data_IF_697967986029
#
_entry.id   IF_697967986029
#
_cell.length_a   1.000
_cell.length_b   1.000
_cell.length_c   1.000
_cell.angle_alpha   90.00
_cell.angle_beta   90.00
_cell.angle_gamma   90.00
#
_symmetry.space_group_name_H-M   'P 1'
#
loop_
_entity.id
_entity.type
_entity.pdbx_description
1 polymer ?
#
# COMPACT_ATOMS: atom_id res chain seq x y z
N UNK A 1 -42.54 49.24 -77.51
CA UNK A 1 -41.54 49.48 -76.69
C UNK A 1 -41.47 48.61 -75.46
N UNK A 2 -40.19 47.96 -75.47
CA UNK A 2 -40.10 46.41 -74.85
C UNK A 2 -39.19 47.01 -73.70
N UNK A 3 -39.39 46.78 -72.28
CA UNK A 3 -39.05 46.90 -70.53
C UNK A 3 -39.03 45.89 -69.78
N UNK A 4 -38.29 45.10 -69.88
CA UNK A 4 -37.05 44.45 -69.27
C UNK A 4 -37.52 43.70 -67.91
N UNK A 5 -37.98 42.21 -68.07
CA UNK A 5 -38.22 40.78 -66.93
C UNK A 5 -36.86 41.30 -66.03
N UNK A 6 -36.87 41.68 -64.91
CA UNK A 6 -35.95 41.68 -63.78
C UNK A 6 -35.80 40.02 -62.92
N UNK A 7 -35.41 39.17 -64.04
CA UNK A 7 -34.71 37.69 -63.58
C UNK A 7 -34.34 37.73 -61.84
N UNK A 8 -34.62 37.74 -60.87
CA UNK A 8 -34.02 37.45 -59.49
C UNK A 8 -33.67 36.18 -59.19
N UNK A 9 -32.07 36.10 -58.81
CA UNK A 9 -31.51 34.68 -59.09
C UNK A 9 -30.88 34.84 -57.37
N UNK A 10 -32.44 33.81 -56.81
CA UNK A 10 -32.07 33.72 -55.61
C UNK A 10 -30.44 32.95 -54.93
N UNK A 11 -29.78 33.43 -54.84
CA UNK A 11 -28.49 32.50 -53.83
C UNK A 11 -28.92 31.79 -52.74
N UNK A 12 -29.35 30.55 -52.88
CA UNK A 12 -29.14 29.41 -52.08
C UNK A 12 -28.47 29.30 -51.34
N UNK A 13 -28.92 29.76 -49.81
CA UNK A 13 -28.00 29.58 -48.78
C UNK A 13 -27.78 28.13 -48.46
N UNK A 14 -26.38 27.77 -48.60
CA UNK A 14 -26.19 26.21 -47.95
C UNK A 14 -25.86 26.09 -46.84
N UNK A 15 -27.37 25.68 -45.87
CA UNK A 15 -27.45 25.70 -44.85
C UNK A 15 -25.93 24.74 -44.07
N UNK A 16 -25.75 25.41 -42.84
CA UNK A 16 -24.50 24.61 -42.04
C UNK A 16 -24.81 23.67 -41.55
N UNK A 17 -24.11 23.15 -41.74
CA UNK A 17 -24.65 21.13 -41.01
C UNK A 17 -23.82 20.99 -40.29
N UNK A 18 -24.69 21.70 -38.84
CA UNK A 18 -24.24 21.90 -37.78
C UNK A 18 -24.12 20.52 -36.72
N UNK A 19 -25.03 19.65 -36.82
CA UNK A 19 -25.24 18.11 -36.50
C UNK A 19 -24.25 17.25 -36.34
N UNK A 20 -22.54 17.63 -36.65
CA UNK A 20 -21.49 16.56 -36.77
C UNK A 20 -20.61 17.44 -35.64
N UNK A 21 -20.43 18.93 -35.47
CA UNK A 21 -20.03 18.90 -34.49
C UNK A 21 -20.07 18.48 -32.98
N UNK A 22 -21.34 19.16 -33.23
CA UNK A 22 -22.16 18.59 -31.41
C UNK A 22 -21.57 16.88 -30.69
N UNK A 23 -22.20 15.96 -31.67
CA UNK A 23 -21.51 14.93 -31.39
C UNK A 23 -20.01 14.63 -31.13
N UNK A 24 -19.18 14.89 -31.94
CA UNK A 24 -17.85 14.84 -31.54
C UNK A 24 -16.79 15.40 -30.11
N UNK A 25 -17.96 16.63 -29.93
CA UNK A 25 -17.09 16.73 -28.34
C UNK A 25 -18.00 15.81 -27.57
N UNK A 26 -18.97 15.31 -27.35
CA UNK A 26 -19.26 14.57 -26.67
C UNK A 26 -18.02 13.01 -26.39
N UNK A 27 -17.53 12.38 -28.21
CA UNK A 27 -17.05 11.27 -28.28
C UNK A 27 -15.67 11.67 -27.64
N UNK A 28 -14.91 13.32 -27.82
CA UNK A 28 -13.96 13.34 -27.09
C UNK A 28 -13.92 13.62 -25.92
N UNK A 29 -14.84 13.86 -25.09
CA UNK A 29 -15.06 13.94 -23.93
C UNK A 29 -14.66 12.26 -23.19
N UNK A 30 -15.96 11.52 -23.78
CA UNK A 30 -15.97 10.49 -23.38
C UNK A 30 -14.48 9.47 -23.21
N UNK A 31 -13.84 9.34 -24.20
CA UNK A 31 -12.52 9.29 -24.44
C UNK A 31 -11.08 9.64 -23.20
N UNK A 32 -11.61 10.82 -22.85
CA UNK A 32 -10.99 11.83 -21.58
C UNK A 32 -10.97 11.44 -20.63
N UNK A 33 -12.41 10.82 -20.10
CA UNK A 33 -12.53 10.26 -18.70
C UNK A 33 -11.71 9.04 -18.38
N UNK A 34 -11.49 8.26 -19.04
CA UNK A 34 -11.14 6.89 -18.85
C UNK A 34 -9.48 7.46 -18.53
N UNK A 35 -8.86 8.45 -19.32
CA UNK A 35 -7.09 8.93 -18.75
C UNK A 35 -7.61 9.51 -17.71
N UNK A 36 -8.21 10.43 -17.22
CA UNK A 36 -8.44 11.22 -15.96
C UNK A 36 -8.77 10.46 -15.04
N UNK A 37 -9.38 9.34 -14.94
CA UNK A 37 -9.84 8.15 -14.03
C UNK A 37 -8.67 7.59 -13.59
N UNK A 38 -7.87 6.81 -14.59
CA UNK A 38 -6.24 6.04 -14.10
C UNK A 38 -5.21 6.95 -13.83
N UNK A 39 -5.29 8.14 -13.89
CA UNK A 39 -4.38 9.13 -13.26
C UNK A 39 -4.77 9.23 -12.23
N UNK A 40 -6.20 9.58 -11.68
CA UNK A 40 -6.96 10.27 -10.02
C UNK A 40 -6.60 8.58 -9.52
N UNK A 41 -6.61 7.25 -10.35
CA UNK A 41 -6.34 6.06 -9.54
C UNK A 41 -4.94 5.67 -9.07
N UNK A 42 -4.26 6.13 -10.11
CA UNK A 42 -2.42 6.05 -10.02
C UNK A 42 -2.19 6.94 -8.68
N UNK A 43 -2.82 8.23 -8.45
CA UNK A 43 -2.10 9.11 -7.28
C UNK A 43 -3.07 8.54 -5.93
N UNK A 44 -3.97 7.85 -5.94
CA UNK A 44 -4.77 7.41 -4.81
C UNK A 44 -3.78 6.50 -4.55
N UNK A 45 -3.13 5.39 -5.01
CA UNK A 45 -2.79 4.38 -5.06
C UNK A 45 -1.57 4.64 -4.35
N UNK A 46 -0.67 5.34 -5.63
CA UNK A 46 0.42 5.95 -4.66
C UNK A 46 0.76 6.85 -3.36
N UNK A 47 -0.14 7.82 -3.30
CA UNK A 47 -0.41 8.24 -2.04
C UNK A 47 -0.68 7.09 -0.26
N UNK A 48 -1.57 6.25 -1.24
CA UNK A 48 -1.99 5.14 0.11
C UNK A 48 -0.57 4.61 0.35
N UNK A 49 0.34 3.95 -0.76
CA UNK A 49 1.90 3.31 -0.53
C UNK A 49 2.41 4.23 -0.20
N UNK A 50 2.46 5.47 -0.09
CA UNK A 50 3.54 6.29 0.67
C UNK A 50 2.85 6.61 2.13
N UNK A 51 1.92 6.87 2.23
CA UNK A 51 1.39 6.73 4.11
C UNK A 51 1.47 5.93 4.44
N UNK A 52 1.63 4.64 4.23
CA UNK A 52 1.83 3.32 4.79
C UNK A 52 3.39 3.40 5.18
N UNK A 53 4.59 3.05 4.29
CA UNK A 53 5.74 3.33 4.45
C UNK A 53 6.03 4.34 5.20
N UNK A 54 5.71 5.78 5.44
CA UNK A 54 5.87 6.39 6.14
C UNK A 54 5.70 6.23 7.78
N UNK A 55 4.03 5.46 7.76
CA UNK A 55 3.76 5.24 9.33
C UNK A 55 4.43 3.86 9.90
N UNK A 56 4.95 2.68 8.83
CA UNK A 56 5.91 2.00 9.34
C UNK A 56 7.31 2.38 9.78
N UNK A 57 7.38 3.21 9.26
CA UNK A 57 8.89 3.99 9.66
C UNK A 57 8.61 4.71 10.62
N UNK A 58 8.17 5.74 11.16
CA UNK A 58 7.78 6.13 12.32
C UNK A 58 7.10 5.55 13.70
N UNK A 59 6.90 3.91 12.96
CA UNK A 59 6.30 2.79 14.07
C UNK A 59 7.76 2.19 14.78
N UNK A 60 8.34 1.92 13.47
CA UNK A 60 10.08 1.04 13.67
C UNK A 60 10.98 1.80 14.33
N UNK A 61 10.75 3.09 14.00
CA UNK A 61 11.97 3.77 14.87
C UNK A 61 11.86 3.94 16.32
N UNK A 62 10.46 4.42 16.36
CA UNK A 62 10.43 4.53 17.91
C UNK A 62 9.83 3.15 18.28
N UNK A 63 9.76 2.20 18.37
CA UNK A 63 10.11 1.18 18.79
C UNK A 63 11.42 0.14 19.11
N UNK A 64 12.51 1.01 18.01
CA UNK A 64 13.39 0.62 18.45
C UNK A 64 14.20 1.64 19.54
N UNK A 65 13.70 2.54 19.56
CA UNK A 65 14.37 3.26 20.69
C UNK A 65 13.43 3.17 21.52
N UNK A 66 12.46 2.47 22.14
CA UNK A 66 11.61 1.77 22.87
C UNK A 66 12.54 1.08 23.74
N UNK A 67 12.96 -0.37 22.36
CA UNK A 67 13.62 -1.35 23.02
C UNK A 67 15.21 -1.22 23.68
N UNK A 68 15.69 -0.02 23.01
CA UNK A 68 17.19 0.36 23.37
C UNK A 68 17.21 0.73 24.64
N UNK A 69 16.16 1.40 25.24
CA UNK A 69 16.37 1.43 26.89
C UNK A 69 15.94 0.16 27.72
N UNK A 70 15.18 -0.85 26.75
CA UNK A 70 14.36 -2.04 27.86
C UNK A 70 15.79 -2.77 28.28
N UNK A 71 15.93 -3.55 29.52
CA UNK A 71 16.50 -4.78 29.74
C UNK A 71 16.09 -6.27 29.61
N UNK A 72 16.98 -6.84 29.00
CA UNK A 72 16.92 -8.18 29.02
C UNK A 72 15.61 -8.56 27.79
N UNK A 73 16.25 -8.46 26.75
CA UNK A 73 15.51 -8.52 25.11
C UNK A 73 15.89 -9.81 24.69
N UNK A 74 16.83 -10.70 25.25
CA UNK A 74 16.72 -11.88 25.37
C UNK A 74 14.98 -12.74 25.53
N UNK A 75 14.68 -12.27 26.36
CA UNK A 75 13.29 -12.51 26.77
C UNK A 75 11.75 -12.33 25.49
N UNK A 76 11.77 -13.50 24.82
CA UNK A 76 10.58 -13.01 24.16
C UNK A 76 9.57 -12.08 24.35
N UNK A 77 9.19 -12.06 25.83
CA UNK A 77 7.75 -11.44 26.33
C UNK A 77 8.28 -10.58 26.38
N UNK A 78 9.25 -9.60 26.84
CA UNK A 78 9.45 -8.73 26.73
C UNK A 78 9.67 -7.78 25.61
N UNK A 79 10.18 -8.70 24.28
CA UNK A 79 10.26 -8.06 23.64
C UNK A 79 9.05 -7.17 23.00
N UNK A 80 8.03 -8.80 22.62
CA UNK A 80 6.69 -8.76 22.34
C UNK A 80 5.78 -7.49 23.41
N UNK A 81 6.40 -7.88 24.22
CA UNK A 81 5.43 -6.46 25.32
C UNK A 81 5.67 -5.06 24.95
N UNK A 82 7.53 -4.74 24.78
CA UNK A 82 7.30 -3.57 24.19
C UNK A 82 6.95 -3.04 22.66
N UNK A 83 6.99 -4.05 21.49
CA UNK A 83 6.49 -4.15 20.60
C UNK A 83 4.80 -4.21 20.14
N UNK A 84 4.17 -4.60 21.39
CA UNK A 84 3.15 -4.65 21.46
C UNK A 84 2.64 -5.89 20.32
N UNK A 85 3.36 -6.69 19.70
CA UNK A 85 2.83 -7.39 18.99
C UNK A 85 3.74 -8.86 19.08
N UNK A 86 3.40 -9.87 19.23
CA UNK A 86 3.96 -11.56 18.76
C UNK A 86 4.65 -11.19 17.41
N UNK A 87 6.01 -11.97 17.17
CA UNK A 87 6.08 -11.73 15.57
C UNK A 87 5.52 -12.25 14.52
N UNK A 88 4.52 -13.08 14.69
CA UNK A 88 3.46 -13.26 13.67
C UNK A 88 1.88 -12.08 13.52
N UNK A 89 2.55 -10.64 14.13
CA UNK A 89 1.40 -9.83 13.96
C UNK A 89 0.57 -9.97 15.63
N UNK A 90 0.46 -11.16 16.75
CA UNK A 90 -0.88 -10.50 17.19
C UNK A 90 -0.80 -10.08 18.20
N UNK A 91 -1.93 -9.25 18.63
CA UNK A 91 -1.32 -8.13 19.60
C UNK A 91 -1.30 -8.67 21.52
N UNK A 92 -0.69 -8.18 21.78
CA UNK A 92 -0.52 -8.42 22.77
C UNK A 92 -0.16 -7.42 23.81
N UNK A 93 0.54 -6.08 23.82
CA UNK A 93 0.01 -4.86 24.07
C UNK A 93 -0.52 -3.89 23.51
N UNK A 94 -1.89 -3.62 23.82
CA UNK A 94 -2.39 -2.26 23.24
C UNK A 94 -1.85 -0.94 23.36
N UNK A 95 -1.46 -0.81 24.48
CA UNK A 95 -0.97 0.82 24.68
C UNK A 95 0.66 0.76 24.49
N UNK A 96 1.36 -0.36 23.83
CA UNK A 96 2.69 -0.26 23.26
C UNK A 96 2.91 0.99 22.43
N UNK A 97 3.62 1.75 22.18
CA UNK A 97 4.11 2.71 20.87
C UNK A 97 3.71 2.47 19.68
N UNK A 98 4.64 1.08 19.05
CA UNK A 98 4.50 0.84 17.61
C UNK A 98 3.10 0.24 17.56
N UNK A 99 2.07 -0.49 18.90
CA UNK A 99 0.65 -0.57 18.57
C UNK A 99 -0.06 0.88 18.13
N UNK A 100 0.48 1.74 19.16
CA UNK A 100 -0.36 3.02 19.12
C UNK A 100 -0.31 3.72 17.99
N UNK A 101 0.92 3.65 17.22
CA UNK A 101 1.03 4.05 16.16
C UNK A 101 0.74 3.69 14.51
N UNK A 102 0.71 2.27 14.79
CA UNK A 102 0.13 1.42 13.92
C UNK A 102 -1.77 1.51 13.83
N UNK A 103 -1.89 1.58 15.26
CA UNK A 103 -3.87 2.00 14.79
C UNK A 103 -4.12 3.38 14.65
N UNK A 104 -2.99 4.19 15.26
CA UNK A 104 -3.51 5.57 14.36
C UNK A 104 -3.14 5.66 13.50
N UNK A 105 -2.52 4.69 12.14
CA UNK A 105 -2.37 5.05 11.11
C UNK A 105 -3.77 3.70 10.44
N UNK A 106 -4.08 3.20 11.44
CA UNK A 106 -5.57 1.95 10.70
C UNK A 106 -4.78 1.38 9.92
N UNK A 107 -3.71 0.45 10.55
CA UNK A 107 -3.10 -0.85 10.01
C UNK A 107 -3.30 -2.02 10.51
N UNK A 108 -4.66 -1.82 11.64
CA UNK A 108 -4.80 -3.21 12.49
C UNK A 108 -5.86 -3.58 11.82
N UNK A 109 -6.12 -4.64 12.20
CA UNK A 109 -7.77 -5.28 11.99
C UNK A 109 -8.86 -4.67 12.43
N UNK A 110 -9.05 -4.04 13.26
CA UNK A 110 -10.26 -3.86 13.93
C UNK A 110 -10.37 -2.19 14.49
N UNK A 111 -9.62 -1.88 13.43
CA UNK A 111 -9.23 0.06 13.47
C UNK A 111 -8.40 0.26 14.14
N UNK A 112 -8.54 0.79 15.28
CA UNK A 112 -7.60 1.18 16.61
C UNK A 112 -6.89 0.65 17.34
N UNK A 113 -7.27 -0.82 17.12
CA UNK A 113 -6.74 -1.77 17.99
C UNK A 113 -7.02 -2.91 17.01
N UNK A 114 -6.41 -4.45 17.58
CA UNK A 114 -6.34 -5.14 17.19
C UNK A 114 -4.98 -6.50 16.33
N UNK A 115 -4.97 -7.33 15.49
CA UNK A 115 -4.18 -7.78 15.35
C UNK A 115 -3.71 -7.12 13.94
N UNK A 116 -2.80 -7.21 13.71
CA UNK A 116 -1.67 -6.89 12.18
C UNK A 116 -2.33 -8.16 11.42
N UNK A 117 -2.71 -7.64 9.92
CA UNK A 117 -3.45 -8.01 8.88
C UNK A 117 -2.19 -9.48 8.80
N UNK A 118 -2.78 -10.46 8.23
CA UNK A 118 -2.48 -11.89 8.17
C UNK A 118 -1.56 -11.43 6.39
N UNK A 119 0.09 -12.12 7.16
CA UNK A 119 0.97 -12.13 6.75
C UNK A 119 2.32 -10.92 6.63
N UNK A 120 1.75 -10.51 7.63
CA UNK A 120 2.78 -9.24 8.71
C UNK A 120 3.42 -9.72 9.07
N UNK A 121 4.73 -9.42 9.59
CA UNK A 121 5.67 -9.69 10.56
C UNK A 121 6.41 -8.35 11.45
N UNK A 122 6.29 -9.15 12.70
CA UNK A 122 7.02 -7.65 13.44
C UNK A 122 8.34 -8.13 14.27
N UNK A 123 9.71 -8.50 13.74
CA UNK A 123 11.05 -8.98 14.40
C UNK A 123 11.71 -7.78 15.20
N UNK A 124 11.86 -7.92 16.16
CA UNK A 124 13.28 -7.50 16.99
C UNK A 124 14.47 -8.37 16.59
N UNK A 125 15.59 -7.63 15.94
CA UNK A 125 16.69 -8.17 15.38
C UNK A 125 17.87 -7.79 17.02
N UNK A 126 18.58 -8.74 16.85
CA UNK A 126 18.53 -10.36 16.25
C UNK A 126 18.32 -11.16 16.52
N UNK A 127 17.18 -11.15 17.76
CA UNK A 127 16.98 -12.11 18.55
C UNK A 127 15.61 -13.06 17.82
N UNK A 128 14.86 -12.15 16.97
CA UNK A 128 13.67 -12.82 15.96
C UNK A 128 14.05 -12.71 14.73
N UNK A 129 15.57 -12.58 14.54
CA UNK A 129 16.09 -13.07 12.98
C UNK A 129 15.54 -14.42 12.44
N UNK A 130 14.84 -14.34 11.55
CA UNK A 130 14.60 -15.25 10.07
C UNK A 130 15.62 -16.11 9.58
N UNK A 131 15.15 -17.03 8.48
CA UNK A 131 16.02 -16.89 7.86
C UNK A 131 16.85 -16.29 6.61
N UNK A 132 16.37 -15.07 6.62
CA UNK A 132 16.35 -13.87 5.64
C UNK A 132 17.89 -13.39 6.02
N UNK A 133 18.74 -13.13 4.99
CA UNK A 133 20.10 -12.84 4.74
C UNK A 133 20.00 -11.29 5.42
N UNK A 134 19.09 -10.65 5.02
CA UNK A 134 18.46 -9.09 4.77
C UNK A 134 18.11 -9.06 6.81
N UNK A 135 18.04 -9.41 7.60
CA UNK A 135 17.97 -10.05 9.28
C UNK A 135 19.39 -9.48 9.77
N UNK A 136 20.52 -9.80 9.02
CA UNK A 136 21.67 -9.74 9.41
C UNK A 136 22.01 -7.72 9.76
N UNK A 137 22.60 -7.66 11.31
CA UNK A 137 22.75 -6.15 12.07
C UNK A 137 23.93 -6.27 12.20
N UNK A 138 24.54 -4.73 12.15
CA UNK A 138 26.17 -5.23 12.98
C UNK A 138 25.92 -5.61 14.96
N UNK A 139 27.16 -6.36 14.79
CA UNK A 139 27.24 -6.57 16.24
C UNK A 139 26.91 -5.51 17.37
N UNK A 140 26.39 -5.33 18.52
CA UNK A 140 26.17 -4.56 19.25
C UNK A 140 24.68 -3.47 19.07
N UNK A 141 24.23 -4.16 17.98
CA UNK A 141 23.12 -3.23 17.68
C UNK A 141 21.58 -3.82 17.29
N UNK A 142 20.47 -2.80 17.90
CA UNK A 142 18.95 -3.34 17.91
C UNK A 142 18.53 -3.13 16.54
N UNK A 143 17.89 -3.81 15.83
CA UNK A 143 17.12 -3.25 14.95
C UNK A 143 15.24 -3.76 15.00
N UNK A 144 14.31 -2.78 14.77
CA UNK A 144 12.92 -3.66 14.24
C UNK A 144 13.01 -3.32 13.18
N UNK A 145 12.06 -4.29 12.64
CA UNK A 145 11.83 -4.52 11.00
C UNK A 145 9.99 -4.83 11.31
N UNK A 146 9.11 -4.31 10.78
CA UNK A 146 7.89 -4.17 10.14
C UNK A 146 7.76 -5.18 8.94
N UNK A 147 7.05 -6.02 8.33
CA UNK A 147 6.69 -6.12 7.24
C UNK A 147 5.34 -6.10 6.97
N UNK A 148 4.43 -5.22 6.40
CA UNK A 148 3.13 -5.29 5.92
C UNK A 148 2.87 -5.78 5.04
N UNK A 149 1.84 -6.64 4.23
CA UNK A 149 1.16 -7.16 3.52
C UNK A 149 0.52 -5.47 2.95
N UNK A 150 0.96 -5.06 1.66
CA UNK A 150 0.02 -3.74 1.22
C UNK A 150 -1.10 -4.63 0.14
N UNK A 151 -1.95 -4.52 1.10
CA UNK A 151 -3.58 -4.59 0.28
C UNK A 151 -4.21 -3.19 -0.59
N UNK A 152 -4.26 -3.45 -2.02
CA UNK A 152 -5.05 -2.17 -3.29
C UNK A 152 -5.84 -2.17 -1.89
N UNK A 153 -6.51 -0.95 -2.61
CA UNK A 153 -8.65 -0.50 -2.20
C UNK A 153 -9.15 -1.60 -3.17
N UNK A 154 -10.27 -2.27 -2.00
CA UNK A 154 -10.74 -2.80 -2.83
C UNK A 154 -11.08 -3.22 -3.96
N UNK A 155 -10.51 -4.82 -4.77
CA UNK A 155 -11.25 -4.32 -6.32
C UNK A 155 -12.39 -4.16 -6.51
N UNK A 156 -12.65 -3.34 -7.46
CA UNK A 156 -14.19 -2.91 -7.74
C UNK A 156 -14.84 -3.96 -8.54
N UNK A 157 -14.27 -5.00 -9.15
CA UNK A 157 -15.03 -6.09 -9.73
C UNK A 157 -15.36 -7.30 -8.93
N UNK A 158 -14.74 -7.17 -7.44
CA UNK A 158 -15.02 -8.19 -6.86
C UNK A 158 -15.77 -8.27 -5.11
N UNK A 159 -16.78 -8.80 -5.29
CA UNK A 159 -17.79 -8.44 -4.46
C UNK A 159 -18.28 -10.55 -4.24
N UNK A 160 -16.85 -11.22 -3.71
CA UNK A 160 -17.59 -12.39 -2.52
C UNK A 160 -16.60 -13.14 -2.68
N UNK A 161 -15.34 -13.78 -3.63
CA UNK A 161 -14.64 -14.34 -3.73
C UNK A 161 -13.42 -14.08 -4.13
N UNK A 162 -11.91 -14.35 -3.51
CA UNK A 162 -10.72 -13.46 -3.66
C UNK A 162 -10.50 -14.56 -4.59
N UNK A 163 -10.76 -14.91 -6.03
CA UNK A 163 -10.34 -15.94 -6.79
C UNK A 163 -8.94 -15.27 -7.80
N UNK A 164 -9.33 -13.65 -7.72
CA UNK A 164 -7.97 -13.01 -8.29
C UNK A 164 -7.81 -12.22 -6.99
N UNK A 165 -7.15 -12.36 -6.05
CA UNK A 165 -5.93 -11.74 -4.90
C UNK A 165 -5.11 -10.95 -5.67
N UNK A 166 -4.52 -10.00 -4.94
CA UNK A 166 -3.70 -9.09 -4.86
C UNK A 166 -2.30 -9.90 -5.74
N UNK A 167 -2.29 -11.07 -6.20
CA UNK A 167 -1.46 -11.80 -6.58
C UNK A 167 -1.65 -12.15 -8.07
N UNK A 168 -0.64 -12.16 -9.05
CA UNK A 168 -1.13 -12.93 -10.68
C UNK A 168 -0.71 -13.93 -10.67
N UNK A 169 -1.10 -15.19 -10.90
CA UNK A 169 -0.17 -16.01 -10.19
C UNK A 169 0.00 -16.59 -12.34
N UNK A 170 1.16 -16.41 -12.42
CA UNK A 170 1.32 -17.67 -13.95
C UNK A 170 1.89 -18.96 -13.68
N UNK A 171 0.74 -19.66 -13.99
CA UNK A 171 1.07 -21.60 -14.19
C UNK A 171 1.90 -21.86 -14.89
N UNK A 172 2.89 -22.66 -13.48
CA UNK A 172 4.19 -22.97 -14.57
C UNK A 172 4.56 -24.30 -15.52
N UNK A 173 3.17 -24.79 -15.05
CA UNK A 173 2.91 -26.66 -15.60
C UNK A 173 2.59 -27.43 -14.72
N UNK A 174 2.14 -28.57 -15.38
CA UNK A 174 1.08 -29.71 -13.91
C UNK A 174 2.34 -29.74 -12.67
N UNK A 175 3.41 -29.83 -12.90
CA UNK A 175 4.25 -29.79 -11.46
C UNK A 175 4.28 -29.13 -10.85
N UNK A 176 4.54 -27.62 -11.01
CA UNK A 176 4.83 -26.56 -10.52
C UNK A 176 3.83 -25.57 -10.13
N UNK A 177 4.59 -25.17 -8.78
CA UNK A 177 4.08 -24.20 -8.26
C UNK A 177 3.46 -22.92 -8.61
N UNK A 178 2.68 -22.30 -9.16
CA UNK A 178 2.56 -21.26 -9.88
C UNK A 178 3.30 -20.16 -9.26
N UNK A 179 3.69 -19.39 -10.04
CA UNK A 179 4.73 -17.46 -9.73
C UNK A 179 3.90 -16.48 -9.41
N UNK A 180 3.99 -16.40 -8.07
CA UNK A 180 3.04 -14.87 -8.23
C UNK A 180 3.59 -13.76 -7.83
N UNK A 181 3.20 -12.77 -8.42
CA UNK A 181 3.77 -11.47 -9.07
C UNK A 181 3.51 -9.98 -8.16
N UNK A 182 2.54 -10.18 -7.25
CA UNK A 182 1.92 -9.02 -6.59
C UNK A 182 1.80 -8.68 -5.11
N UNK A 183 2.68 -9.95 -4.44
CA UNK A 183 2.78 -9.93 -3.16
C UNK A 183 3.77 -9.17 -2.77
N UNK A 184 4.27 -7.61 -2.87
CA UNK A 184 5.47 -6.96 -2.54
C UNK A 184 5.09 -6.29 -0.86
N UNK A 185 5.41 -7.37 0.06
CA UNK A 185 5.39 -6.96 1.25
C UNK A 185 6.03 -5.73 1.28
N UNK A 186 5.59 -4.59 1.88
CA UNK A 186 5.88 -3.63 2.36
C UNK A 186 7.36 -3.74 4.06
N UNK A 187 8.39 -3.87 3.47
CA UNK A 187 9.00 -3.70 4.79
C UNK A 187 9.81 -2.83 5.16
N UNK A 188 9.91 -2.04 6.17
CA UNK A 188 10.05 -0.93 6.79
C UNK A 188 11.20 -1.56 7.84
N UNK A 189 12.92 -1.33 8.19
CA UNK A 189 13.86 -1.07 9.51
C UNK A 189 14.25 -0.11 9.53
N UNK A 190 14.35 -0.17 10.99
CA UNK A 190 15.25 0.68 11.51
C UNK A 190 16.15 0.40 12.83
N UNK A 191 17.14 0.96 12.66
CA UNK A 191 18.33 -0.12 13.93
C UNK A 191 19.23 1.15 14.53
N UNK A 192 19.02 1.37 15.81
CA UNK A 192 19.68 1.54 16.83
C UNK A 192 20.74 0.83 17.84
N UNK A 193 21.62 2.03 18.42
CA UNK A 193 22.87 1.34 19.28
C UNK A 193 21.61 1.04 20.72
N UNK A 194 21.73 0.06 21.63
CA UNK A 194 21.02 0.00 22.30
C UNK A 194 21.87 1.05 24.23
N UNK A 195 20.66 1.52 24.71
CA UNK A 195 21.79 2.28 25.99
C UNK A 195 21.81 1.49 26.98
N UNK A 196 21.83 0.29 26.72
CA UNK A 196 21.45 -0.62 28.28
C UNK A 196 23.11 -1.85 27.52
N UNK A 197 23.31 -2.40 28.45
CA UNK A 197 24.44 -3.65 27.94
C UNK A 197 23.34 -4.83 27.79
N UNK A 198 23.26 -5.72 26.87
CA UNK A 198 22.62 -6.60 26.59
C UNK A 198 23.56 -7.83 25.80
N UNK A 199 23.49 -9.42 26.23
CA UNK A 199 23.70 -10.24 26.21
C UNK A 199 23.14 -10.39 24.59
N UNK A 200 24.00 -10.40 23.71
CA UNK A 200 24.04 -10.56 22.33
C UNK A 200 23.93 -11.70 22.38
N UNK A 201 22.99 -13.32 21.44
CA UNK A 201 23.33 -14.57 21.67
C UNK A 201 24.19 -14.64 20.64
#
# INVERSE_FOLDING_TARGET
MPRLSATYKRRSGRKPNSKRDQGQSMVEFALAIPFILLIIMAIMYFGRVFYVKQSLSLAAQEGTRALSRMPNLSDPSVREFVVGFTPDGQLVNPDSVVAGALGSARLLSSQNTGNLPAGSKVRVLPWDAGSDPEDAIPAGTIAVRIEYPFKFLENPFNSGNSEFGNSVDIWTGPDGAPVSFLNFPISERTVAMPELFQQFP
#
